data_IF_001140189806
#
_entry.id   IF_001140189806
#
_cell.length_a   1.000
_cell.length_b   1.000
_cell.length_c   1.000
_cell.angle_alpha   90.00
_cell.angle_beta   90.00
_cell.angle_gamma   90.00
#
_symmetry.space_group_name_H-M   'P 1'
#
loop_
_entity.id
_entity.type
_entity.pdbx_description
1 polymer ?
#
# COMPACT_ATOMS: atom_id res chain seq x y z
N UNK A 1 -5.93 46.82 58.05
CA UNK A 1 -7.57 47.10 58.46
C UNK A 1 -8.48 46.76 57.24
N UNK A 2 -9.37 46.22 57.54
CA UNK A 2 -10.54 46.44 57.79
C UNK A 2 -11.21 46.38 56.21
N UNK A 3 -11.84 44.82 55.60
CA UNK A 3 -13.43 44.61 55.89
C UNK A 3 -14.71 45.37 55.35
N UNK A 4 -15.13 44.46 54.46
CA UNK A 4 -16.99 44.94 54.38
C UNK A 4 -17.24 46.03 53.72
N UNK A 5 -18.02 45.01 52.68
CA UNK A 5 -19.38 45.45 52.11
C UNK A 5 -19.88 46.42 51.22
N UNK A 6 -20.45 46.31 49.98
CA UNK A 6 -21.64 46.38 50.17
C UNK A 6 -22.39 45.43 48.41
N UNK A 7 -23.22 44.81 49.08
CA UNK A 7 -24.16 44.52 48.54
C UNK A 7 -24.93 45.70 48.33
N UNK A 8 -26.32 45.95 47.03
CA UNK A 8 -27.14 46.00 47.32
C UNK A 8 -28.16 46.31 45.91
N UNK A 9 -28.62 45.63 45.28
CA UNK A 9 -30.03 45.87 44.40
C UNK A 9 -29.59 46.34 42.78
N UNK A 10 -30.60 45.75 42.02
CA UNK A 10 -31.31 46.10 41.30
C UNK A 10 -31.98 44.89 40.71
N UNK A 11 -33.13 44.46 40.67
CA UNK A 11 -34.14 43.70 40.04
C UNK A 11 -34.72 44.05 39.49
N UNK A 12 -34.40 43.81 37.75
CA UNK A 12 -35.41 44.22 36.53
C UNK A 12 -35.89 42.73 35.64
N UNK A 13 -37.18 42.95 35.96
CA UNK A 13 -37.91 41.74 35.36
C UNK A 13 -37.74 40.95 34.29
N UNK A 14 -37.74 39.69 34.29
CA UNK A 14 -38.05 38.54 33.46
C UNK A 14 -39.37 38.74 32.53
N UNK A 15 -39.61 38.91 31.10
CA UNK A 15 -40.24 39.13 30.53
C UNK A 15 -40.00 37.41 29.49
N UNK A 16 -41.15 36.77 30.00
CA UNK A 16 -41.38 35.52 29.22
C UNK A 16 -42.00 35.70 28.08
N UNK A 17 -41.27 35.42 27.21
CA UNK A 17 -41.63 34.85 25.89
C UNK A 17 -41.75 33.18 25.39
N UNK A 18 -43.14 33.52 24.80
CA UNK A 18 -43.60 31.63 24.94
C UNK A 18 -43.02 30.69 23.73
N UNK A 19 -42.17 29.82 24.33
CA UNK A 19 -41.26 28.95 23.78
C UNK A 19 -42.53 28.32 22.11
N UNK A 20 -42.35 29.08 21.31
CA UNK A 20 -43.33 28.52 19.98
C UNK A 20 -42.61 27.33 19.26
N UNK A 21 -43.13 26.09 18.87
CA UNK A 21 -42.55 25.19 18.29
C UNK A 21 -41.12 25.04 17.74
N UNK A 22 -40.68 23.87 18.68
CA UNK A 22 -39.63 22.81 18.10
C UNK A 22 -40.27 22.12 17.36
N UNK A 23 -40.29 21.75 15.65
CA UNK A 23 -40.53 21.10 15.09
C UNK A 23 -39.81 19.46 15.44
N UNK A 24 -40.44 18.15 15.76
CA UNK A 24 -39.49 17.32 15.99
C UNK A 24 -39.17 16.72 14.56
N UNK A 25 -39.76 17.05 13.67
CA UNK A 25 -38.72 16.46 12.00
C UNK A 25 -38.26 17.77 11.74
N UNK A 26 -37.38 18.41 12.52
CA UNK A 26 -35.98 19.15 11.98
C UNK A 26 -34.86 18.43 12.70
N UNK A 27 -34.86 17.39 13.90
CA UNK A 27 -33.98 16.63 14.21
C UNK A 27 -33.06 15.22 13.52
N UNK A 28 -33.98 14.96 12.78
CA UNK A 28 -33.96 13.80 11.83
C UNK A 28 -32.99 14.25 10.76
N UNK A 29 -32.50 15.13 9.78
CA UNK A 29 -31.94 15.45 8.76
C UNK A 29 -30.46 15.92 9.18
N UNK A 30 -30.30 14.89 9.96
CA UNK A 30 -28.69 14.75 10.20
C UNK A 30 -28.23 14.21 8.69
N UNK A 31 -27.60 15.05 7.66
CA UNK A 31 -27.24 14.55 6.20
C UNK A 31 -26.43 13.17 6.51
N UNK A 32 -27.35 11.86 5.99
CA UNK A 32 -26.50 10.96 5.39
C UNK A 32 -24.98 11.34 5.27
N UNK A 33 -24.22 11.16 5.40
CA UNK A 33 -22.51 11.38 4.90
C UNK A 33 -22.42 10.44 3.81
N UNK A 34 -22.81 10.97 2.62
CA UNK A 34 -22.79 10.68 1.51
C UNK A 34 -21.14 9.70 1.19
N UNK A 35 -20.03 10.21 1.65
CA UNK A 35 -19.00 9.66 1.55
C UNK A 35 -19.04 8.50 2.32
N UNK A 36 -19.64 8.30 3.54
CA UNK A 36 -19.42 6.97 4.21
C UNK A 36 -19.86 5.58 3.14
N UNK A 37 -20.35 5.64 1.97
CA UNK A 37 -21.19 5.18 1.38
C UNK A 37 -19.88 4.76 -0.21
N UNK A 38 -19.06 5.28 -0.19
CA UNK A 38 -17.49 5.19 -1.19
C UNK A 38 -16.81 4.32 -0.86
N UNK A 39 -16.65 3.35 -1.37
CA UNK A 39 -15.57 2.71 -1.58
C UNK A 39 -13.86 3.05 -1.76
N UNK A 40 -13.33 2.92 -1.21
CA UNK A 40 -11.77 3.52 -1.43
C UNK A 40 -11.08 2.31 -1.92
N UNK A 41 -10.55 2.76 -3.27
CA UNK A 41 -9.65 1.25 -3.86
C UNK A 41 -8.34 1.71 -4.43
N UNK A 42 -7.52 1.26 -3.34
CA UNK A 42 -5.74 1.80 -3.65
C UNK A 42 -4.81 0.55 -4.09
N UNK A 43 -4.30 0.98 -4.92
CA UNK A 43 -3.49 0.12 -5.86
C UNK A 43 -1.31 0.63 -5.25
N UNK A 44 -1.03 -0.25 -4.65
CA UNK A 44 0.18 -0.18 -4.57
C UNK A 44 1.42 0.42 -5.79
N UNK A 45 1.90 0.58 -5.44
CA UNK A 45 3.14 1.59 -6.71
C UNK A 45 4.37 1.38 -6.62
N UNK A 46 4.99 0.83 -7.29
CA UNK A 46 6.48 0.26 -7.45
C UNK A 46 7.07 1.40 -8.21
N UNK A 47 8.24 1.88 -7.57
CA UNK A 47 8.94 3.09 -8.50
C UNK A 47 10.11 3.14 -8.94
N UNK A 48 10.36 1.79 -9.72
CA UNK A 48 11.90 1.46 -9.71
C UNK A 48 11.82 1.79 -11.45
N UNK A 49 10.96 2.36 -12.15
CA UNK A 49 10.79 2.59 -13.55
C UNK A 49 11.32 4.04 -14.19
N UNK A 50 12.31 4.58 -12.99
CA UNK A 50 13.11 5.81 -13.39
C UNK A 50 14.90 5.38 -13.64
N UNK A 51 15.70 6.52 -13.64
CA UNK A 51 16.88 5.94 -13.60
C UNK A 51 17.44 6.93 -12.01
N UNK A 52 17.89 6.27 -11.22
CA UNK A 52 18.38 6.29 -9.53
C UNK A 52 19.62 6.22 -9.69
N UNK A 53 20.66 7.13 -8.89
CA UNK A 53 21.74 6.87 -8.60
C UNK A 53 22.11 5.83 -8.29
N UNK A 54 21.54 5.05 -7.43
CA UNK A 54 22.07 3.99 -6.72
C UNK A 54 21.71 2.75 -7.44
N UNK A 55 20.86 2.67 -8.35
CA UNK A 55 20.82 1.46 -9.47
C UNK A 55 21.82 1.68 -10.57
N UNK A 56 22.24 2.70 -10.51
CA UNK A 56 23.05 3.15 -12.24
C UNK A 56 24.95 2.75 -11.25
N UNK A 57 25.00 2.82 -10.01
CA UNK A 57 25.90 2.25 -9.20
C UNK A 57 26.35 0.82 -9.24
N UNK A 58 24.60 -0.34 -8.93
CA UNK A 58 24.73 -1.24 -8.88
C UNK A 58 24.59 -1.93 -10.66
N UNK A 59 24.26 -1.30 -11.29
CA UNK A 59 23.46 -1.86 -12.55
C UNK A 59 24.32 -1.09 -14.12
N UNK A 60 24.96 0.10 -13.93
CA UNK A 60 25.30 1.06 -14.94
C UNK A 60 24.56 2.12 -15.01
N UNK A 61 24.99 3.22 -15.94
CA UNK A 61 24.49 4.11 -16.72
C UNK A 61 22.92 4.05 -17.70
N UNK A 62 22.16 4.57 -16.74
CA UNK A 62 20.70 4.80 -17.61
C UNK A 62 19.88 3.34 -17.39
N UNK A 63 20.37 3.04 -16.06
CA UNK A 63 19.53 1.34 -15.62
C UNK A 63 17.98 1.85 -14.94
N UNK A 64 16.93 1.27 -15.86
CA UNK A 64 15.69 1.02 -14.84
C UNK A 64 15.54 -0.25 -14.91
N UNK A 65 14.22 -0.72 -13.89
CA UNK A 65 13.78 -1.78 -13.74
C UNK A 65 13.04 -2.44 -15.28
N UNK A 66 12.66 -1.48 -16.11
CA UNK A 66 12.34 -1.59 -17.38
C UNK A 66 13.70 -2.66 -18.07
N UNK A 67 14.44 -2.35 -18.12
CA UNK A 67 15.25 -3.32 -18.60
C UNK A 67 15.34 -5.15 -18.33
N UNK A 68 14.74 -5.23 -17.15
CA UNK A 68 14.40 -7.20 -16.38
C UNK A 68 13.28 -6.74 -17.49
N UNK A 69 12.59 -6.07 -17.65
CA UNK A 69 10.93 -6.36 -18.49
C UNK A 69 11.08 -6.46 -20.27
N UNK A 70 11.93 -5.69 -20.62
CA UNK A 70 12.62 -5.58 -21.85
C UNK A 70 13.74 -7.06 -22.04
N UNK A 71 14.13 -7.53 -21.72
CA UNK A 71 15.00 -8.82 -21.45
C UNK A 71 14.43 -10.20 -20.81
N UNK A 72 12.84 -9.93 -20.32
CA UNK A 72 12.15 -11.15 -19.94
C UNK A 72 12.05 -12.09 -21.23
N UNK A 73 12.55 -13.45 -21.16
CA UNK A 73 12.39 -14.22 -22.28
C UNK A 73 10.97 -15.53 -21.78
N UNK A 74 10.48 -15.97 -22.27
CA UNK A 74 10.02 -17.59 -22.39
C UNK A 74 10.69 -18.28 -21.55
N UNK A 75 10.24 -18.70 -20.34
CA UNK A 75 11.03 -20.04 -19.48
C UNK A 75 10.70 -21.50 -19.66
N UNK A 76 9.37 -21.41 -20.52
CA UNK A 76 9.10 -22.75 -20.67
C UNK A 76 7.86 -22.84 -21.87
N UNK A 77 6.75 -23.72 -22.22
CA UNK A 77 6.39 -23.55 -23.48
C UNK A 77 5.11 -23.21 -22.90
N UNK A 78 4.74 -22.43 -24.04
CA UNK A 78 3.41 -21.45 -23.60
C UNK A 78 3.51 -20.28 -22.68
N UNK A 79 4.68 -19.99 -22.42
CA UNK A 79 4.91 -18.66 -21.04
C UNK A 79 4.80 -17.66 -21.67
N UNK A 80 4.29 -16.36 -21.69
CA UNK A 80 3.97 -15.39 -22.26
C UNK A 80 4.96 -13.99 -21.86
N UNK A 81 6.18 -14.39 -22.00
CA UNK A 81 7.28 -12.93 -21.98
C UNK A 81 7.90 -12.63 -23.63
N UNK A 82 8.70 -11.15 -23.27
CA UNK A 82 8.00 -10.18 -22.25
C UNK A 82 6.92 -9.87 -22.68
N UNK A 83 6.53 -9.06 -21.24
CA UNK A 83 5.08 -8.46 -21.39
C UNK A 83 5.72 -6.90 -21.43
N UNK A 84 4.90 -6.39 -22.49
CA UNK A 84 4.92 -4.83 -23.07
C UNK A 84 3.57 -3.72 -22.63
N UNK A 85 4.22 -3.05 -22.09
CA UNK A 85 3.78 -1.80 -21.48
C UNK A 85 2.56 -1.15 -22.70
N UNK A 86 1.15 -1.28 -22.70
CA UNK A 86 0.61 -0.20 -23.96
C UNK A 86 1.13 1.11 -24.07
N UNK A 87 1.53 2.01 -23.43
CA UNK A 87 2.11 3.01 -23.40
C UNK A 87 3.69 3.44 -23.24
N UNK A 88 4.05 2.34 -23.69
CA UNK A 88 5.48 1.91 -23.90
C UNK A 88 6.42 2.37 -22.21
N UNK A 89 7.42 2.01 -22.37
CA UNK A 89 8.36 2.25 -21.35
C UNK A 89 9.13 3.62 -20.75
N UNK A 90 7.57 4.33 -19.83
CA UNK A 90 8.07 5.74 -19.50
C UNK A 90 9.25 5.96 -18.69
N UNK A 91 9.49 6.79 -18.16
CA UNK A 91 10.32 6.93 -17.34
C UNK A 91 9.10 7.84 -16.08
N UNK A 92 9.38 7.30 -14.77
CA UNK A 92 8.08 7.68 -13.57
C UNK A 92 9.12 9.22 -13.03
N UNK A 93 9.96 9.16 -13.64
CA UNK A 93 10.15 10.92 -12.87
C UNK A 93 9.99 11.90 -14.08
N UNK A 94 9.03 11.60 -14.58
CA UNK A 94 8.68 12.79 -16.01
C UNK A 94 7.03 13.01 -15.53
N UNK A 95 6.47 13.73 -14.91
CA UNK A 95 4.88 14.22 -14.34
C UNK A 95 3.92 14.01 -16.21
N UNK A 96 4.68 13.47 -16.95
CA UNK A 96 3.86 13.95 -18.47
C UNK A 96 3.05 12.25 -18.28
N UNK A 97 4.21 11.16 -17.51
CA UNK A 97 3.79 9.86 -17.75
C UNK A 97 2.67 9.37 -16.56
N UNK A 98 2.71 10.04 -15.39
CA UNK A 98 2.27 10.47 -14.20
C UNK A 98 0.40 10.77 -14.84
N UNK A 99 0.61 11.80 -15.42
CA UNK A 99 -0.69 12.37 -15.71
C UNK A 99 -1.39 11.38 -16.75
N UNK A 100 -0.90 10.96 -17.11
CA UNK A 100 -1.32 9.76 -18.15
C UNK A 100 -2.10 8.20 -17.22
N UNK A 101 -1.18 8.22 -15.84
CA UNK A 101 -1.49 7.08 -14.90
C UNK A 101 -2.78 7.40 -14.35
N UNK A 102 -2.55 8.52 -13.48
CA UNK A 102 -3.78 9.76 -12.78
C UNK A 102 -4.94 9.53 -13.38
N UNK A 103 -4.73 9.67 -14.78
CA UNK A 103 -6.06 10.05 -15.80
C UNK A 103 -7.19 8.35 -16.22
N UNK A 104 -5.84 7.68 -16.13
CA UNK A 104 -6.57 6.23 -16.58
C UNK A 104 -6.85 5.30 -14.86
N UNK A 105 -6.26 5.76 -14.26
CA UNK A 105 -6.50 5.22 -12.39
C UNK A 105 -7.93 5.72 -12.29
N UNK A 106 -7.83 6.90 -11.92
CA UNK A 106 -9.11 7.85 -11.80
C UNK A 106 -10.12 7.40 -12.67
N UNK A 107 -10.36 7.63 -13.79
CA UNK A 107 -11.23 7.53 -14.51
C UNK A 107 -11.70 5.95 -14.93
N UNK A 108 -11.02 4.94 -14.02
CA UNK A 108 -11.32 3.71 -13.53
C UNK A 108 -11.72 3.14 -12.49
N UNK A 109 -11.84 3.90 -11.31
CA UNK A 109 -12.49 4.26 -10.28
C UNK A 109 -11.82 3.91 -8.88
N UNK A 110 -9.98 3.51 -9.36
CA UNK A 110 -9.41 3.82 -8.07
C UNK A 110 -8.89 5.33 -7.43
N UNK A 111 -9.15 4.79 -6.19
CA UNK A 111 -9.21 6.36 -5.52
C UNK A 111 -7.80 7.10 -4.54
N UNK A 112 -6.92 6.09 -4.75
CA UNK A 112 -5.19 6.03 -4.46
C UNK A 112 -4.56 5.26 -5.02
N UNK A 113 -2.98 5.56 -4.92
CA UNK A 113 -1.88 5.49 -4.91
C UNK A 113 -1.23 4.83 -3.88
N UNK A 114 -0.74 3.76 -3.40
CA UNK A 114 -0.03 3.74 -2.23
C UNK A 114 1.45 3.10 -2.39
N UNK A 115 2.49 4.27 -2.83
CA UNK A 115 3.77 3.88 -3.03
C UNK A 115 4.14 3.58 -2.06
N UNK A 116 5.18 2.42 -2.81
CA UNK A 116 6.42 1.49 -2.20
C UNK A 116 7.30 2.70 -1.66
N UNK A 117 7.80 3.02 -0.71
CA UNK A 117 8.35 3.81 -0.57
C UNK A 117 9.94 2.98 0.79
N UNK A 118 11.12 3.67 -0.28
CA UNK A 118 12.10 3.47 0.69
C UNK A 118 12.81 4.15 1.04
N UNK A 119 13.36 3.78 2.42
CA UNK A 119 14.47 4.88 3.20
C UNK A 119 15.46 3.82 3.83
N UNK A 120 16.51 4.34 3.97
CA UNK A 120 17.18 3.53 4.80
C UNK A 120 18.49 4.55 5.33
N UNK A 121 19.28 3.68 6.06
CA UNK A 121 20.27 5.10 7.20
C UNK A 121 20.78 6.02 6.27
N UNK A 122 21.38 5.68 5.35
CA UNK A 122 22.21 6.70 4.34
C UNK A 122 21.45 7.28 3.72
N UNK A 123 19.83 7.35 3.78
CA UNK A 123 18.96 7.60 3.11
C UNK A 123 17.97 7.59 2.48
N UNK A 124 17.20 9.10 1.14
CA UNK A 124 16.20 7.89 0.37
C UNK A 124 16.53 7.31 -0.93
N UNK A 125 15.22 6.40 -1.07
CA UNK A 125 15.60 5.69 -2.67
C UNK A 125 14.40 5.12 -3.33
N UNK A 126 14.37 5.47 -4.16
CA UNK A 126 13.31 5.35 -5.63
C UNK A 126 12.18 6.50 -4.88
N UNK A 127 12.91 7.85 -4.68
CA UNK A 127 11.53 8.74 -4.75
C UNK A 127 11.54 9.44 -5.64
N UNK A 128 12.10 9.87 -6.79
CA UNK A 128 11.85 10.67 -7.53
C UNK A 128 10.32 10.40 -8.26
N UNK A 129 10.12 8.95 -8.78
CA UNK A 129 8.46 8.80 -9.00
C UNK A 129 7.58 9.60 -8.63
N UNK A 130 7.84 9.60 -7.06
CA UNK A 130 6.73 9.95 -5.78
C UNK A 130 6.83 11.50 -6.47
N UNK A 131 8.09 12.43 -6.08
CA UNK A 131 8.41 13.65 -5.72
C UNK A 131 8.39 14.32 -6.74
N UNK A 132 9.19 14.03 -8.50
CA UNK A 132 9.20 14.32 -9.14
C UNK A 132 8.31 13.84 -10.27
N UNK A 133 7.88 12.89 -10.71
CA UNK A 133 6.52 12.41 -11.20
C UNK A 133 5.04 12.76 -10.80
N UNK A 134 4.59 12.30 -10.02
CA UNK A 134 3.08 11.92 -9.52
C UNK A 134 2.83 13.39 -8.46
N UNK A 135 3.72 14.23 -7.54
CA UNK A 135 3.86 15.15 -6.81
C UNK A 135 4.03 16.25 -7.67
N UNK A 136 4.33 16.00 -8.93
CA UNK A 136 4.41 17.57 -10.13
C UNK A 136 3.68 17.47 -11.13
N UNK A 137 2.61 16.40 -11.13
CA UNK A 137 1.41 15.84 -12.11
C UNK A 137 0.51 17.04 -12.03
N UNK A 138 0.29 17.67 -13.08
CA UNK A 138 -0.86 18.79 -12.95
C UNK A 138 -2.47 18.31 -12.60
N UNK A 139 -2.62 17.19 -12.95
CA UNK A 139 -3.55 16.49 -12.54
C UNK A 139 -3.78 15.65 -11.55
N UNK A 140 -2.60 15.66 -10.64
CA UNK A 140 -2.47 14.82 -9.50
C UNK A 140 -3.49 14.92 -7.93
N UNK A 141 -4.68 16.13 -8.35
CA UNK A 141 -5.63 15.94 -7.57
C UNK A 141 -6.55 15.40 -7.77
N UNK A 142 -6.45 14.58 -8.54
CA UNK A 142 -7.71 14.03 -9.20
C UNK A 142 -7.28 12.03 -8.45
N UNK A 143 -6.46 12.26 -7.59
CA UNK A 143 -6.20 10.80 -7.25
C UNK A 143 -5.15 10.79 -5.76
N UNK A 144 -5.95 10.67 -4.45
CA UNK A 144 -5.18 10.47 -3.28
C UNK A 144 -3.90 9.76 -3.87
N UNK A 145 -2.52 9.77 -2.77
CA UNK A 145 -1.36 8.89 -2.38
C UNK A 145 -1.18 8.84 -1.21
N UNK A 146 -0.44 7.18 -0.49
CA UNK A 146 -0.43 7.15 0.46
C UNK A 146 1.40 6.79 0.33
N UNK A 147 1.96 6.44 1.43
CA UNK A 147 3.21 5.76 1.32
C UNK A 147 3.04 4.59 2.13
N UNK A 148 3.38 3.84 1.79
CA UNK A 148 4.21 2.40 2.67
C UNK A 148 5.72 2.19 2.79
N UNK A 149 6.21 2.61 4.11
CA UNK A 149 7.49 2.12 3.84
C UNK A 149 8.11 0.48 3.76
N UNK A 150 9.01 0.51 2.98
CA UNK A 150 9.05 -0.70 2.20
C UNK A 150 10.59 -1.14 2.88
N UNK A 151 10.50 -1.45 4.55
CA UNK A 151 11.52 -1.50 5.32
C UNK A 151 12.03 -2.60 5.21
N UNK A 152 12.25 -3.28 3.99
CA UNK A 152 13.06 -4.76 3.93
C UNK A 152 14.29 -4.16 3.41
N UNK A 153 15.40 -5.66 3.34
CA UNK A 153 16.54 -5.44 2.97
C UNK A 153 16.21 -5.34 1.32
N UNK A 154 17.57 -4.68 0.98
CA UNK A 154 17.11 -4.35 -0.52
C UNK A 154 18.27 -5.38 -1.47
N UNK A 155 18.52 -6.50 -1.80
CA UNK A 155 19.63 -7.34 -2.14
C UNK A 155 19.81 -7.13 -4.10
N UNK A 156 20.66 -7.67 -3.95
CA UNK A 156 20.86 -8.06 -5.60
C UNK A 156 19.99 -9.15 -6.11
N UNK A 157 18.85 -9.09 -6.98
CA UNK A 157 17.92 -9.41 -7.38
C UNK A 157 17.78 -9.26 -8.87
N UNK A 158 18.41 -8.01 -9.30
CA UNK A 158 17.80 -7.51 -10.74
C UNK A 158 19.23 -7.21 -11.77
N UNK A 159 19.15 -9.40 -12.31
CA UNK A 159 18.36 -9.97 -12.11
C UNK A 159 19.10 -11.09 -10.79
N UNK A 160 18.61 -11.77 -10.22
CA UNK A 160 19.13 -12.91 -9.51
C UNK A 160 19.77 -14.05 -10.21
N UNK A 161 20.65 -14.87 -10.05
CA UNK A 161 21.55 -15.69 -10.45
C UNK A 161 21.24 -16.79 -9.69
N UNK A 162 20.78 -18.14 -10.45
CA UNK A 162 20.83 -20.04 -9.53
C UNK A 162 21.61 -19.95 -8.80
N UNK A 163 22.69 -19.84 -9.48
CA UNK A 163 24.02 -20.22 -8.82
C UNK A 163 24.96 -19.51 -7.47
N UNK A 164 24.38 -18.10 -6.98
CA UNK A 164 24.90 -17.10 -6.04
C UNK A 164 23.34 -17.21 -5.22
N UNK A 165 24.14 -16.60 -3.98
CA UNK A 165 22.76 -15.88 -3.31
C UNK A 165 22.81 -14.15 -3.25
N UNK A 166 21.66 -14.19 -3.39
CA UNK A 166 21.53 -12.57 -3.72
C UNK A 166 22.30 -11.62 -2.06
N UNK A 167 22.64 -10.68 -2.93
CA UNK A 167 24.04 -10.20 -1.66
C UNK A 167 23.29 -9.25 -1.16
N UNK A 168 23.43 -8.72 -0.16
CA UNK A 168 22.71 -7.48 0.85
C UNK A 168 23.42 -6.24 -0.04
N UNK A 169 22.68 -5.16 -0.42
CA UNK A 169 23.11 -3.92 -0.85
C UNK A 169 22.72 -3.00 -0.04
N UNK A 170 21.22 -2.96 0.48
CA UNK A 170 20.91 -1.85 1.61
C UNK A 170 20.20 -2.78 3.00
N UNK A 171 20.36 -2.59 4.26
CA UNK A 171 20.02 -2.78 4.71
C UNK A 171 18.27 -2.21 5.43
N UNK A 172 17.47 -2.85 5.62
CA UNK A 172 16.31 -2.79 5.75
C UNK A 172 16.41 -2.28 7.17
N UNK A 173 17.17 -2.70 8.55
CA UNK A 173 17.25 -2.34 9.20
C UNK A 173 17.98 -0.53 9.73
N UNK A 174 16.94 0.28 10.30
CA UNK A 174 17.60 1.84 10.71
C UNK A 174 17.66 2.01 12.16
N UNK A 175 18.44 3.52 12.41
CA UNK A 175 18.73 3.21 13.86
C UNK A 175 17.10 4.22 13.95
N UNK A 176 17.04 4.60 15.28
CA UNK A 176 15.94 5.25 15.92
C UNK A 176 16.08 6.78 15.47
N UNK A 177 16.69 7.45 15.15
CA UNK A 177 17.75 8.43 14.96
C UNK A 177 16.90 8.98 13.49
N UNK A 178 17.28 7.92 12.03
CA UNK A 178 16.76 7.58 11.08
C UNK A 178 15.27 7.45 11.34
N UNK A 179 14.56 6.64 11.74
CA UNK A 179 13.24 6.63 12.36
C UNK A 179 12.56 7.76 12.13
N UNK A 180 13.17 9.13 13.18
CA UNK A 180 12.59 10.12 13.23
C UNK A 180 12.72 10.61 12.02
N UNK A 181 14.16 11.40 10.93
CA UNK A 181 14.23 11.76 10.17
C UNK A 181 12.97 11.10 9.05
N UNK A 182 12.86 9.86 8.84
CA UNK A 182 11.94 9.16 8.16
C UNK A 182 10.63 9.69 8.27
N UNK A 183 10.08 9.62 9.87
CA UNK A 183 8.66 10.43 9.90
C UNK A 183 8.41 11.48 9.69
N UNK A 184 9.13 12.50 9.73
CA UNK A 184 9.17 14.16 10.28
C UNK A 184 9.36 14.29 8.59
N UNK A 185 10.19 13.50 8.01
CA UNK A 185 10.03 14.04 6.37
C UNK A 185 8.69 13.28 5.72
N UNK A 186 7.79 12.48 6.13
CA UNK A 186 6.57 12.14 6.03
C UNK A 186 5.65 13.24 6.33
N UNK A 187 5.79 13.76 7.97
CA UNK A 187 4.82 14.61 8.10
C UNK A 187 5.12 16.11 7.46
N UNK A 188 6.30 16.27 7.44
CA UNK A 188 6.54 17.99 6.49
C UNK A 188 6.35 18.15 4.99
N UNK A 189 6.19 17.00 4.34
CA UNK A 189 6.24 16.83 2.71
C UNK A 189 5.09 15.94 2.29
N UNK A 190 4.68 14.73 2.66
CA UNK A 190 3.96 14.13 2.71
C UNK A 190 2.79 14.50 2.88
N UNK A 191 2.44 14.22 4.20
CA UNK A 191 1.08 14.02 5.33
C UNK A 191 0.29 15.56 4.84
N UNK A 192 1.17 17.03 4.53
CA UNK A 192 0.30 18.53 4.31
C UNK A 192 0.40 18.10 2.97
N UNK A 193 0.37 17.42 1.91
CA UNK A 193 -0.51 17.33 0.53
C UNK A 193 -1.67 16.99 0.69
N UNK A 194 -2.15 18.40 -0.30
CA UNK A 194 -4.27 18.05 -0.40
C UNK A 194 -4.71 17.06 -0.42
N UNK A 195 -3.93 16.24 -1.39
CA UNK A 195 -4.66 14.83 -1.95
C UNK A 195 -3.59 13.61 -1.19
N UNK A 196 -2.96 13.98 -0.28
CA UNK A 196 -2.24 13.16 0.79
C UNK A 196 -3.59 11.83 1.85
N UNK A 197 -3.65 10.51 1.28
CA UNK A 197 -4.98 10.05 1.83
C UNK A 197 -4.79 10.06 3.30
N UNK A 198 -5.99 10.22 4.23
CA UNK A 198 -6.39 10.04 5.08
C UNK A 198 -7.63 9.24 5.71
N UNK A 199 -7.88 8.30 6.87
CA UNK A 199 -9.03 7.74 6.78
C UNK A 199 -9.01 8.60 8.32
N UNK A 200 -10.67 8.85 8.36
CA UNK A 200 -10.93 9.88 9.54
C UNK A 200 -10.24 11.14 9.29
N UNK A 201 -9.80 11.58 8.38
CA UNK A 201 -8.59 12.49 8.76
C UNK A 201 -7.16 12.19 9.20
N UNK A 202 -7.29 11.10 9.44
CA UNK A 202 -5.67 10.31 9.79
C UNK A 202 -4.78 10.15 8.86
N UNK A 203 -3.69 11.20 9.00
CA UNK A 203 -2.62 10.25 7.71
C UNK A 203 -2.73 8.66 7.68
N UNK A 204 -2.77 8.45 6.13
CA UNK A 204 -2.30 6.80 6.16
C UNK A 204 -1.00 6.40 6.31
N UNK A 205 -0.49 5.64 7.56
CA UNK A 205 1.41 5.55 6.63
C UNK A 205 1.39 3.32 7.00
N UNK A 206 1.76 3.03 6.50
CA UNK A 206 1.84 1.63 6.49
C UNK A 206 3.42 1.33 6.70
N UNK A 207 3.78 -0.15 7.12
CA UNK A 207 4.72 -0.27 7.27
C UNK A 207 4.76 -2.02 6.62
N UNK A 208 5.54 -2.42 5.83
CA UNK A 208 5.88 -3.45 4.97
C UNK A 208 6.33 -4.67 5.71
N UNK A 209 7.30 -4.38 6.91
CA UNK A 209 7.95 -5.71 7.53
C UNK A 209 7.86 -5.32 9.10
N UNK A 210 7.21 -6.13 9.82
CA UNK A 210 6.86 -5.93 11.42
C UNK A 210 8.16 -6.00 11.98
N UNK A 211 8.66 -7.72 11.69
CA UNK A 211 9.97 -8.14 12.36
C UNK A 211 11.25 -7.31 12.24
N UNK A 212 11.52 -6.56 10.87
CA UNK A 212 12.19 -5.33 10.68
C UNK A 212 12.25 -4.27 11.55
N UNK A 213 11.03 -3.84 11.43
CA UNK A 213 10.38 -2.93 12.30
C UNK A 213 10.67 -2.98 13.54
N UNK A 214 10.57 -4.23 14.19
CA UNK A 214 10.84 -4.46 16.09
C UNK A 214 12.23 -4.11 16.21
N UNK A 215 13.02 -5.28 15.13
CA UNK A 215 14.44 -5.17 15.30
C UNK A 215 15.56 -3.30 15.28
N UNK A 216 14.76 -2.81 14.68
CA UNK A 216 15.39 -1.13 14.58
C UNK A 216 15.41 -1.00 16.22
N UNK A 217 14.30 -1.04 16.99
CA UNK A 217 14.19 -0.56 18.34
C UNK A 217 14.37 -1.62 19.23
N UNK A 218 14.72 -3.27 19.26
CA UNK A 218 15.36 -4.05 19.85
C UNK A 218 13.96 -4.65 20.99
N UNK A 219 13.07 -4.40 20.98
CA UNK A 219 11.85 -4.56 21.93
C UNK A 219 10.69 -4.05 21.69
N UNK A 220 9.55 -4.90 21.63
CA UNK A 220 8.36 -4.53 21.54
C UNK A 220 7.76 -3.01 22.46
N UNK A 221 8.26 -3.27 23.51
CA UNK A 221 7.65 -1.72 24.38
C UNK A 221 8.91 -0.23 23.61
N UNK A 222 10.15 -0.63 23.27
CA UNK A 222 10.85 0.37 22.41
C UNK A 222 10.18 0.92 21.14
N UNK A 223 9.44 -0.36 20.29
CA UNK A 223 8.90 0.44 18.81
C UNK A 223 7.93 1.23 19.66
N UNK A 224 7.10 0.34 20.14
CA UNK A 224 5.28 1.02 20.35
C UNK A 224 5.91 2.48 21.17
N UNK A 225 7.09 2.49 21.82
CA UNK A 225 7.28 4.15 21.90
C UNK A 225 7.11 4.91 21.19
N UNK A 226 8.55 4.37 20.04
CA UNK A 226 8.24 5.46 18.81
C UNK A 226 6.98 5.67 18.16
N UNK A 227 6.71 4.57 17.88
CA UNK A 227 5.03 4.90 17.35
C UNK A 227 4.15 5.59 18.01
N UNK A 228 4.37 5.79 19.34
CA UNK A 228 3.81 6.62 19.90
C UNK A 228 4.41 8.38 20.04
N UNK A 229 5.38 8.21 19.78
CA UNK A 229 6.19 9.46 19.62
C UNK A 229 5.75 9.99 18.09
N UNK A 230 6.07 9.02 17.26
CA UNK A 230 5.44 9.56 15.79
C UNK A 230 3.70 10.12 16.14
N UNK A 231 3.17 9.12 16.42
CA UNK A 231 1.62 9.92 16.53
C UNK A 231 1.49 11.07 17.42
N UNK A 232 2.19 11.56 18.17
CA UNK A 232 2.37 12.99 18.69
C UNK A 232 2.81 13.86 17.93
N UNK A 233 3.66 13.77 17.18
CA UNK A 233 4.50 14.47 16.17
C UNK A 233 3.38 14.85 14.89
N UNK A 234 2.48 13.40 14.63
CA UNK A 234 1.23 14.01 13.90
C UNK A 234 0.47 15.00 14.42
N UNK A 235 -0.03 15.00 15.33
CA UNK A 235 -1.28 16.23 16.33
C UNK A 235 -0.69 17.00 16.22
N UNK A 236 0.82 17.18 16.46
CA UNK A 236 1.33 18.77 16.58
C UNK A 236 1.47 19.35 15.28
N UNK A 237 1.68 18.55 14.19
CA UNK A 237 1.70 19.12 13.10
C UNK A 237 -0.01 19.05 12.46
N UNK A 238 -1.13 19.56 13.25
CA UNK A 238 -2.66 19.21 13.00
C UNK A 238 -3.31 18.27 12.66
N UNK A 239 -2.74 17.21 12.64
CA UNK A 239 -4.07 15.97 12.38
C UNK A 239 -4.53 15.40 13.79
N UNK A 240 -5.82 14.75 13.26
CA UNK A 240 -6.40 14.26 14.79
C UNK A 240 -5.60 13.28 15.22
N UNK A 241 -4.81 12.09 14.54
CA UNK A 241 -3.95 10.97 14.86
C UNK A 241 -3.09 10.73 13.45
N UNK A 242 -2.69 10.01 13.72
CA UNK A 242 -2.05 8.71 12.54
C UNK A 242 -2.97 7.61 12.71
N UNK A 243 -3.37 7.53 11.36
CA UNK A 243 -3.61 5.71 10.72
C UNK A 243 -2.26 4.92 10.55
N UNK A 244 -1.78 4.20 11.61
CA UNK A 244 -0.87 3.25 11.47
C UNK A 244 -1.24 2.01 11.09
N UNK A 245 -0.64 1.65 9.59
CA UNK A 245 -0.82 0.33 8.70
C UNK A 245 -0.41 -0.91 9.15
N UNK A 246 -0.37 -1.76 9.39
CA UNK A 246 0.71 -2.99 9.19
C UNK A 246 0.41 -3.80 8.32
N UNK A 247 1.53 -4.54 6.99
CA UNK A 247 1.46 -5.45 6.20
C UNK A 247 1.45 -6.48 6.96
N UNK A 248 0.56 -7.90 6.94
CA UNK A 248 1.04 -9.33 7.50
C UNK A 248 1.17 -10.28 6.40
N UNK A 249 1.93 -11.07 6.55
CA UNK A 249 2.57 -11.98 5.60
C UNK A 249 2.70 -13.48 6.37
N UNK A 250 2.83 -14.68 5.55
CA UNK A 250 3.16 -15.50 6.27
C UNK A 250 3.80 -16.63 5.24
N UNK A 251 3.86 -16.51 4.61
CA UNK A 251 5.47 -16.85 3.52
C UNK A 251 6.55 -15.84 3.53
N UNK A 252 7.68 -16.45 3.61
CA UNK A 252 8.65 -15.32 3.41
C UNK A 252 9.07 -15.75 1.86
N UNK A 253 9.06 -14.67 1.41
CA UNK A 253 9.13 -14.18 -0.32
C UNK A 253 10.52 -13.90 -0.76
N UNK A 254 10.88 -12.13 0.01
CA UNK A 254 11.94 -11.64 -0.28
C UNK A 254 12.98 -12.45 0.44
N UNK A 255 14.78 -12.43 0.09
CA UNK A 255 15.82 -12.65 0.70
C UNK A 255 15.89 -11.67 1.69
N UNK A 256 16.26 -12.83 2.91
CA UNK A 256 16.39 -11.58 4.20
C UNK A 256 15.16 -11.39 5.05
N UNK A 257 14.01 -12.13 4.51
CA UNK A 257 12.73 -11.47 5.14
C UNK A 257 12.98 -12.00 6.44
N UNK A 258 12.56 -11.16 7.40
CA UNK A 258 12.61 -11.89 9.35
C UNK A 258 11.27 -12.56 9.38
N UNK A 259 11.25 -13.56 10.25
CA UNK A 259 10.70 -14.63 10.99
C UNK A 259 9.16 -13.81 11.20
N UNK A 260 7.96 -15.07 11.07
CA UNK A 260 6.47 -14.09 11.54
C UNK A 260 6.88 -13.99 13.12
N UNK A 261 5.27 -12.99 12.97
CA UNK A 261 5.44 -12.50 14.48
C UNK A 261 4.52 -13.40 15.01
N UNK A 262 4.89 -14.12 16.30
CA UNK A 262 4.18 -15.60 16.41
C UNK A 262 2.70 -15.11 16.99
N UNK A 263 2.48 -14.23 18.21
CA UNK A 263 1.43 -13.64 18.52
C UNK A 263 1.14 -12.04 18.04
N UNK A 264 0.46 -12.23 17.54
CA UNK A 264 0.04 -10.93 16.55
C UNK A 264 -1.16 -10.04 17.33
N UNK A 265 -2.28 -10.83 17.98
CA UNK A 265 -2.78 -9.94 18.50
C UNK A 265 -2.85 -8.74 19.51
N UNK A 266 -1.98 -9.41 20.85
CA UNK A 266 -1.18 -8.23 21.88
C UNK A 266 -0.48 -7.74 21.18
N UNK A 267 0.76 -8.04 19.86
CA UNK A 267 1.97 -7.57 19.54
C UNK A 267 1.21 -6.13 18.77
N UNK A 268 0.24 -6.23 18.07
CA UNK A 268 -0.47 -5.25 16.99
C UNK A 268 -1.14 -3.98 17.67
N UNK A 269 -1.57 -4.76 19.25
CA UNK A 269 -2.27 -3.84 19.83
C UNK A 269 -1.59 -2.67 20.44
N UNK A 270 -0.20 -3.42 21.55
CA UNK A 270 1.08 -3.11 21.91
C UNK A 270 1.89 -1.52 20.89
N UNK A 271 1.99 -2.38 19.84
CA UNK A 271 2.66 -1.51 18.74
C UNK A 271 1.54 -0.41 18.31
N UNK A 272 0.40 -0.06 18.74
CA UNK A 272 -1.06 0.54 18.49
C UNK A 272 -0.89 1.00 16.64
N UNK A 273 -1.14 -0.49 16.13
CA UNK A 273 -1.33 -0.72 15.33
C UNK A 273 -2.81 -0.25 14.58
N UNK A 274 -3.72 0.42 13.60
CA UNK A 274 -4.71 0.83 13.44
C UNK A 274 -5.77 -0.49 12.57
N UNK A 275 -5.15 -0.49 11.17
CA UNK A 275 -5.68 -1.75 10.75
C UNK A 275 -4.30 -2.46 9.84
N UNK A 276 -4.56 -3.31 9.53
CA UNK A 276 -4.21 -4.60 8.63
C UNK A 276 -4.00 -4.48 7.49
N UNK A 277 -3.10 -5.12 6.45
CA UNK A 277 -3.27 -5.19 5.00
C UNK A 277 -2.50 -6.83 4.46
N UNK A 278 -2.79 -7.57 3.13
CA UNK A 278 -1.52 -7.56 2.45
C UNK A 278 -1.29 -6.87 1.46
N UNK A 279 0.45 -7.54 1.02
CA UNK A 279 0.32 -6.13 -0.28
C UNK A 279 -0.07 -7.25 -1.16
N UNK A 280 0.37 -9.16 -1.26
CA UNK A 280 0.33 -9.71 -2.29
C UNK A 280 -0.38 -10.81 -2.03
N UNK A 281 -1.00 -11.57 -2.94
CA UNK A 281 -1.66 -13.26 -2.00
C UNK A 281 -0.37 -14.00 -1.83
N UNK A 282 0.67 -14.22 -2.51
CA UNK A 282 1.60 -15.35 -2.57
C UNK A 282 1.84 -15.01 -1.25
N UNK A 283 2.19 -13.88 -0.67
CA UNK A 283 2.46 -14.06 1.23
C UNK A 283 1.51 -15.06 1.92
N UNK A 284 0.43 -15.30 1.22
CA UNK A 284 -0.12 -16.01 1.91
C UNK A 284 -1.25 -17.89 1.74
N UNK A 285 -0.46 -17.92 0.70
CA UNK A 285 -0.34 -18.91 0.14
C UNK A 285 0.68 -19.65 -0.94
N UNK A 286 0.50 -20.55 -1.36
CA UNK A 286 1.83 -22.33 -1.15
C UNK A 286 1.54 -22.43 -3.09
N UNK A 287 2.85 -22.27 -3.66
CA UNK A 287 2.14 -22.67 -4.58
C UNK A 287 2.69 -24.57 -5.18
N UNK A 288 0.98 -25.10 -5.16
CA UNK A 288 0.92 -26.59 -5.47
C UNK A 288 1.40 -27.12 -6.72
N UNK A 289 2.40 -26.56 -7.93
CA UNK A 289 2.80 -26.43 -8.88
C UNK A 289 4.00 -25.83 -9.17
N UNK A 290 4.30 -26.52 -10.16
CA UNK A 290 5.80 -25.81 -10.96
C UNK A 290 5.86 -26.40 -12.81
N UNK A 291 5.72 -25.31 -13.74
CA UNK A 291 6.66 -24.23 -13.35
C UNK A 291 5.11 -23.12 -13.58
N UNK A 292 4.01 -23.53 -13.44
CA UNK A 292 2.41 -23.20 -13.72
C UNK A 292 1.74 -23.57 -12.36
N UNK A 293 1.13 -22.31 -11.69
CA UNK A 293 0.17 -22.44 -11.05
C UNK A 293 -1.27 -22.12 -11.84
N UNK A 294 -3.01 -22.54 -11.19
CA UNK A 294 -4.08 -21.62 -11.73
C UNK A 294 -4.35 -20.55 -10.94
N UNK A 295 -4.52 -19.38 -11.16
CA UNK A 295 -5.00 -18.44 -10.60
C UNK A 295 -6.34 -18.31 -9.62
N UNK A 296 -6.95 -19.10 -9.91
CA UNK A 296 -8.37 -19.84 -9.17
C UNK A 296 -7.72 -20.43 -7.84
N UNK A 297 -6.71 -21.59 -7.85
CA UNK A 297 -6.32 -22.15 -6.61
C UNK A 297 -5.74 -21.16 -5.84
N UNK A 298 -4.93 -20.48 -6.45
CA UNK A 298 -3.95 -19.30 -5.57
C UNK A 298 -4.92 -18.14 -4.58
N UNK A 299 -6.29 -17.42 -5.48
CA UNK A 299 -7.33 -16.95 -4.92
C UNK A 299 -7.91 -17.86 -3.84
N UNK A 300 -8.20 -19.11 -4.42
CA UNK A 300 -8.97 -19.63 -2.92
C UNK A 300 -8.57 -19.61 -1.59
N UNK A 301 -7.16 -20.31 -1.76
CA UNK A 301 -6.13 -20.33 -0.63
C UNK A 301 -5.94 -18.90 -0.02
N UNK A 302 -6.11 -17.76 -0.49
CA UNK A 302 -6.06 -16.38 0.22
C UNK A 302 -7.24 -15.99 0.45
N UNK A 303 -8.87 -16.31 0.12
CA UNK A 303 -9.77 -16.23 0.91
C UNK A 303 -10.09 -17.04 1.92
N UNK A 304 -9.57 -17.95 1.90
CA UNK A 304 -10.01 -18.80 3.43
C UNK A 304 -8.66 -17.94 3.90
N UNK A 305 -7.84 -17.64 3.86
CA UNK A 305 -6.77 -16.92 4.96
C UNK A 305 -7.52 -15.67 5.36
N UNK A 306 -8.09 -14.80 4.78
CA UNK A 306 -8.80 -13.73 4.69
C UNK A 306 -10.12 -13.65 5.30
N UNK A 307 -10.69 -14.64 5.12
CA UNK A 307 -11.90 -15.24 6.24
C UNK A 307 -11.22 -14.71 7.85
N UNK A 308 -10.25 -14.91 8.36
CA UNK A 308 -10.22 -14.81 9.94
C UNK A 308 -8.71 -14.16 9.75
N UNK A 309 -8.33 -13.16 9.00
CA UNK A 309 -7.09 -12.37 9.39
C UNK A 309 -7.69 -11.42 10.30
N UNK A 310 -8.74 -10.89 9.97
CA UNK A 310 -9.01 -10.17 11.16
C UNK A 310 -9.37 -10.24 12.84
N UNK A 311 -9.52 -11.87 12.66
CA UNK A 311 -10.31 -12.89 14.13
C UNK A 311 -8.89 -12.45 14.68
N UNK A 312 -7.69 -13.53 13.87
CA UNK A 312 -6.72 -13.90 14.23
C UNK A 312 -5.59 -12.62 14.62
N UNK A 313 -5.72 -11.14 14.24
CA UNK A 313 -4.93 -10.20 14.47
C UNK A 313 -5.86 -8.95 15.38
N UNK A 314 -7.09 -9.27 15.39
CA UNK A 314 -7.78 -8.65 16.39
C UNK A 314 -7.98 -6.88 15.64
N UNK A 315 -7.97 -6.68 14.41
CA UNK A 315 -7.38 -5.52 13.84
C UNK A 315 -8.18 -5.30 12.72
N UNK A 316 -9.06 -4.38 12.52
CA UNK A 316 -9.56 -3.89 10.90
C UNK A 316 -8.88 -4.12 9.96
N UNK A 317 -9.23 -5.76 9.13
CA UNK A 317 -8.31 -6.15 8.21
C UNK A 317 -8.67 -5.30 6.40
N UNK A 318 -7.83 -5.13 5.84
CA UNK A 318 -8.09 -4.40 4.75
C UNK A 318 -7.62 -5.52 3.43
N UNK A 319 -8.66 -5.81 2.47
CA UNK A 319 -7.76 -6.96 1.81
C UNK A 319 -7.59 -6.67 0.31
N UNK A 320 -6.62 -7.31 -0.06
CA UNK A 320 -6.02 -7.27 -0.72
C UNK A 320 -6.70 -8.06 -2.46
N UNK A 321 -6.62 -7.85 -3.30
CA UNK A 321 -6.89 -8.32 -4.87
C UNK A 321 -5.42 -8.11 -5.44
N UNK A 322 -4.07 -9.10 -5.90
CA UNK A 322 -3.62 -9.46 -6.92
C UNK A 322 -3.88 -9.80 -8.03
N UNK A 323 -3.66 -8.77 -8.87
CA UNK A 323 -3.99 -9.18 -10.48
C UNK A 323 -2.94 -10.29 -11.15
N UNK A 324 -2.14 -10.48 -11.09
CA UNK A 324 -0.91 -11.87 -11.01
C UNK A 324 0.28 -12.32 -10.45
N UNK A 325 0.96 -13.25 -10.78
CA UNK A 325 2.32 -13.14 -10.35
C UNK A 325 2.96 -14.04 -11.22
N UNK A 326 4.03 -13.31 -11.94
CA UNK A 326 5.07 -13.96 -12.71
C UNK A 326 6.57 -12.81 -12.24
N UNK A 327 7.58 -13.61 -11.64
CA UNK A 327 8.93 -12.74 -11.34
C UNK A 327 9.86 -13.53 -12.03
N UNK A 328 9.58 -14.27 -13.44
CA UNK A 328 10.75 -14.53 -14.04
C UNK A 328 11.49 -13.74 -14.59
N UNK A 329 11.11 -12.52 -14.96
CA UNK A 329 12.26 -11.33 -15.29
C UNK A 329 13.07 -11.20 -14.58
N UNK A 330 12.98 -11.52 -13.02
CA UNK A 330 13.92 -10.65 -12.07
C UNK A 330 14.79 -12.37 -12.06
N UNK A 331 14.28 -13.05 -12.39
CA UNK A 331 15.54 -14.32 -12.95
C UNK A 331 17.04 -14.30 -13.64
N UNK A 332 17.67 -14.59 -13.74
CA UNK A 332 18.83 -14.29 -14.67
C UNK A 332 18.37 -15.24 -16.00
N UNK A 333 18.08 -14.58 -17.34
CA UNK A 333 17.35 -15.32 -18.08
C UNK A 333 18.09 -16.77 -18.84
N UNK A 334 19.62 -16.52 -18.27
CA UNK A 334 20.45 -17.70 -19.16
C UNK A 334 20.35 -18.90 -18.01
N UNK A 335 19.69 -18.83 -16.86
CA UNK A 335 19.98 -19.48 -16.45
C UNK A 335 18.29 -20.73 -16.47
N UNK A 336 18.69 -22.25 -15.87
CA UNK A 336 17.47 -22.90 -15.90
C UNK A 336 16.44 -22.22 -15.52
N UNK A 337 14.97 -22.72 -15.10
CA UNK A 337 13.87 -22.14 -14.85
C UNK A 337 13.31 -23.05 -13.83
N UNK A 338 13.48 -23.56 -12.54
CA UNK A 338 13.41 -24.22 -11.88
C UNK A 338 12.60 -23.96 -10.31
N UNK A 339 12.10 -24.54 -9.50
CA UNK A 339 11.44 -24.28 -8.52
C UNK A 339 12.52 -24.56 -7.17
N UNK A 340 13.18 -22.93 -7.16
CA UNK A 340 14.00 -22.21 -5.92
C UNK A 340 14.05 -21.49 -4.82
N UNK A 341 12.97 -21.01 -5.12
CA UNK A 341 11.77 -19.41 -4.56
C UNK A 341 12.50 -18.15 -5.03
N UNK A 342 12.42 -17.28 -4.34
CA UNK A 342 11.99 -16.18 -5.14
C UNK A 342 13.25 -15.46 -5.93
N UNK A 343 13.67 -15.17 -6.97
CA UNK A 343 12.63 -14.75 -7.77
C UNK A 343 11.72 -16.16 -8.41
N UNK A 344 12.71 -17.61 -8.93
CA UNK A 344 12.00 -18.94 -8.97
C UNK A 344 10.93 -19.36 -8.56
N UNK A 345 10.01 -18.87 -8.66
CA UNK A 345 8.90 -19.26 -8.15
C UNK A 345 8.34 -19.76 -9.41
N UNK A 346 6.42 -20.59 -9.23
CA UNK A 346 5.77 -20.87 -10.23
C UNK A 346 5.29 -19.10 -10.83
N UNK A 347 4.59 -19.46 -12.25
CA UNK A 347 4.02 -18.31 -12.57
C UNK A 347 2.06 -18.76 -12.14
N UNK A 348 1.52 -17.75 -11.97
CA UNK A 348 0.09 -18.07 -12.10
C UNK A 348 -0.25 -17.64 -13.29
N UNK A 349 -1.17 -18.29 -13.92
CA UNK A 349 -1.89 -18.75 -14.94
C UNK A 349 -3.79 -18.47 -14.61
N UNK A 350 -4.32 -17.73 -15.80
CA UNK A 350 -5.62 -18.13 -16.17
C UNK A 350 -6.09 -16.46 -15.08
N UNK A 351 -5.09 -15.76 -15.09
CA UNK A 351 -5.42 -14.37 -14.07
C UNK A 351 -5.86 -12.97 -15.53
N UNK A 352 -7.00 -13.62 -16.00
CA UNK A 352 -7.87 -12.78 -17.20
C UNK A 352 -8.13 -11.73 -16.43
N UNK A 353 -8.85 -10.40 -16.96
CA UNK A 353 -9.27 -9.15 -16.56
C UNK A 353 -11.17 -10.09 -15.69
N UNK A 354 -11.55 -10.87 -16.12
CA UNK A 354 -12.87 -10.93 -15.91
C UNK A 354 -12.92 -12.25 -14.49
N UNK A 355 -11.84 -12.88 -14.43
CA UNK A 355 -11.01 -13.81 -13.50
C UNK A 355 -10.88 -12.75 -12.04
N UNK A 356 -10.14 -11.53 -12.57
CA UNK A 356 -9.84 -10.69 -11.46
C UNK A 356 -10.92 -9.99 -11.24
N UNK A 357 -11.95 -9.21 -12.13
CA UNK A 357 -13.49 -8.77 -11.96
C UNK A 357 -13.83 -9.59 -10.77
N UNK A 358 -14.01 -10.97 -10.97
CA UNK A 358 -14.65 -12.01 -9.99
C UNK A 358 -13.72 -11.84 -8.68
N UNK A 359 -12.59 -11.26 -8.32
CA UNK A 359 -12.35 -11.44 -7.00
C UNK A 359 -11.90 -10.10 -6.45
N UNK A 360 -12.13 -8.73 -7.10
CA UNK A 360 -12.78 -7.70 -6.80
C UNK A 360 -14.38 -7.52 -6.25
N UNK A 361 -14.98 -8.44 -7.02
CA UNK A 361 -16.78 -8.45 -6.29
C UNK A 361 -16.84 -9.32 -5.11
N UNK A 362 -15.75 -10.38 -4.66
CA UNK A 362 -15.95 -11.07 -3.83
C UNK A 362 -15.02 -9.91 -2.67
N UNK A 363 -14.19 -9.07 -2.61
CA UNK A 363 -13.30 -8.37 -2.02
C UNK A 363 -14.68 -7.53 -1.09
N UNK A 364 -15.45 -6.82 -2.53
CA UNK A 364 -15.99 -5.70 -2.41
C UNK A 364 -17.27 -6.79 -0.86
N UNK A 365 -17.67 -8.02 -1.47
CA UNK A 365 -18.74 -8.84 -0.62
C UNK A 365 -18.05 -8.32 0.71
N UNK A 366 -16.96 -9.07 0.69
CA UNK A 366 -16.23 -9.34 2.25
C UNK A 366 -15.94 -7.96 3.00
N UNK A 367 -15.90 -6.79 2.41
CA UNK A 367 -15.75 -5.54 3.20
C UNK A 367 -16.90 -4.70 3.59
N UNK A 368 -18.44 -5.51 2.55
CA UNK A 368 -19.58 -4.95 2.75
C UNK A 368 -20.43 -5.48 4.42
N UNK A 369 -19.56 -7.22 4.33
CA UNK A 369 -20.02 -7.93 5.42
C UNK A 369 -19.31 -7.61 6.78
N UNK A 370 -18.22 -6.42 6.74
CA UNK A 370 -17.09 -6.15 7.63
C UNK A 370 -17.75 -5.27 8.46
N UNK A 371 -17.52 -6.26 10.12
CA UNK A 371 -18.36 -4.88 11.32
C UNK A 371 -17.09 -3.79 11.24
N UNK A 372 -16.36 -3.51 10.61
CA UNK A 372 -15.63 -2.44 11.34
C UNK A 372 -16.19 -1.33 10.05
N UNK A 373 -16.69 -1.67 9.08
CA UNK A 373 -17.72 -0.34 8.61
C UNK A 373 -16.93 0.01 7.70
N UNK A 374 -15.29 0.12 7.19
CA UNK A 374 -14.16 0.24 6.25
C UNK A 374 -14.72 -0.31 4.82
N UNK A 375 -14.46 0.54 4.04
CA UNK A 375 -14.73 0.32 2.81
C UNK A 375 -13.65 0.43 1.77
N UNK A 376 -12.19 -0.36 2.55
CA UNK A 376 -11.12 -0.05 1.62
C UNK A 376 -10.85 -1.69 1.46
N UNK A 377 -9.81 -1.44 -0.28
CA UNK A 377 -9.97 -2.59 -0.84
C UNK A 377 -8.36 -2.01 -1.42
N UNK A 378 -7.24 -2.94 -1.39
CA UNK A 378 -5.78 -3.22 -1.89
C UNK A 378 -5.98 -3.43 -3.33
N UNK A 379 -5.01 -2.97 -4.14
CA UNK A 379 -4.83 -4.20 -5.01
C UNK A 379 -3.38 -4.00 -5.61
N UNK A 380 -2.37 -5.03 -5.26
CA UNK A 380 -1.58 -5.70 -5.71
C UNK A 380 -1.31 -6.16 -7.70
N UNK A 381 -0.64 -4.94 -8.46
CA UNK A 381 -0.40 -3.64 -8.26
C UNK A 381 -0.73 -2.57 -9.31
N UNK A 382 -0.45 -1.69 -9.10
CA UNK A 382 -0.51 -0.29 -10.10
C UNK A 382 0.95 -1.03 -11.78
N UNK A 383 2.14 -1.56 -10.94
CA UNK A 383 2.87 -1.34 -12.21
C UNK A 383 4.24 -2.37 -11.45
N UNK A 384 3.61 -3.48 -10.57
CA UNK A 384 5.03 -4.41 -10.31
C UNK A 384 5.12 -5.08 -11.70
N UNK A 385 5.91 -4.86 -12.84
CA UNK A 385 5.92 -5.68 -14.28
C UNK A 385 6.51 -6.52 -14.01
N UNK A 386 7.48 -6.96 -13.06
CA UNK A 386 8.94 -7.81 -13.09
C UNK A 386 8.56 -8.90 -12.26
N UNK A 387 6.97 -8.32 -11.80
CA UNK A 387 6.36 -9.87 -11.00
C UNK A 387 4.92 -10.53 -11.50
N UNK A 388 4.68 -9.92 -12.91
CA UNK A 388 3.62 -9.88 -13.25
C UNK A 388 2.31 -9.68 -12.78
N UNK A 389 2.43 -8.51 -12.05
CA UNK A 389 0.91 -7.84 -11.20
C UNK A 389 1.04 -6.37 -11.37
N UNK A 390 0.38 -6.36 -12.06
CA UNK A 390 0.02 -4.96 -12.85
C UNK A 390 -1.51 -4.46 -13.00
N UNK A 391 -1.82 -3.31 -13.43
CA UNK A 391 -3.19 -3.08 -13.62
C UNK A 391 -2.68 -2.09 -14.89
N UNK A 392 -1.67 -1.35 -14.75
CA UNK A 392 -0.98 -0.41 -15.99
C UNK A 392 -1.29 -1.31 -17.44
N UNK A 393 -2.21 -0.76 -18.15
CA UNK A 393 -2.10 -1.58 -19.85
C UNK A 393 -1.53 -1.90 -20.29
N UNK A 394 -1.47 -3.20 -20.69
CA UNK A 394 -0.65 -4.17 -21.77
C UNK A 394 -1.06 -4.22 -23.15
N UNK A 395 -0.54 -4.80 -23.46
CA UNK A 395 -0.63 -4.77 -25.48
C UNK A 395 -1.90 -6.16 -25.61
N UNK A 396 -1.58 -6.89 -24.72
CA UNK A 396 -2.50 -7.84 -24.35
C UNK A 396 -3.94 -7.59 -23.86
N UNK A 397 -4.11 -7.28 -23.10
CA UNK A 397 -5.72 -7.32 -22.03
C UNK A 397 -5.97 -5.84 -22.64
N UNK A 398 -5.16 -4.29 -22.97
CA UNK A 398 -5.19 -3.15 -23.14
C UNK A 398 -5.64 -2.65 -21.47
N UNK A 399 -6.86 -1.47 -21.57
CA UNK A 399 -7.41 -1.58 -20.21
C UNK A 399 -8.47 -2.38 -19.13
N UNK A 400 -8.38 -3.96 -20.05
CA UNK A 400 -9.00 -4.43 -19.18
C UNK A 400 -9.65 -4.50 -17.57
N UNK A 401 -8.14 -4.94 -16.93
CA UNK A 401 -7.81 -4.63 -15.72
C UNK A 401 -8.78 -3.79 -14.93
N UNK A 402 -8.34 -2.33 -15.49
CA UNK A 402 -8.93 -0.91 -15.19
C UNK A 402 -10.39 -1.32 -15.18
N UNK A 403 -11.00 -1.08 -16.37
CA UNK A 403 -12.56 -1.57 -16.84
C UNK A 403 -13.03 -2.87 -15.89
N UNK A 404 -12.52 -3.53 -15.46
CA UNK A 404 -13.16 -4.60 -13.63
C UNK A 404 -13.53 -4.11 -12.97
N UNK A 405 -12.36 -2.63 -12.63
CA UNK A 405 -12.11 -2.35 -11.33
C UNK A 405 -13.69 -1.21 -11.87
N UNK A 406 -13.50 -0.24 -12.52
CA UNK A 406 -15.00 0.40 -13.24
C UNK A 406 -16.40 -0.42 -13.40
N UNK A 407 -16.03 -1.16 -13.55
CA UNK A 407 -17.34 -2.33 -13.65
C UNK A 407 -17.85 -2.22 -12.11
N UNK A 408 -17.25 -3.11 -10.94
CA UNK A 408 -17.31 -3.46 -9.69
C UNK A 408 -17.53 -2.48 -8.71
N UNK A 409 -16.83 -0.95 -8.78
CA UNK A 409 -17.14 -0.28 -7.49
C UNK A 409 -17.55 1.34 -8.18
N UNK A 410 -17.10 1.38 -9.90
CA UNK A 410 -18.34 3.10 -9.97
C UNK A 410 -19.72 2.36 -10.08
N UNK A 411 -20.23 3.43 -9.27
CA UNK A 411 -21.77 3.61 -9.67
C UNK A 411 -22.84 3.33 -11.08
#
# INVERSE_FOLDING_TARGET
MNRRSFLQKAAAAAAIAPLHGLNPKAMLAQGVDKTRNRYEVAAYYFGNYHVDPRNELAHGPGWTEWNLVKDAKPRFAGHAQPKAPLWGYGDESDPKVFERKIDAAADHGLTAFIFDWYWYDDGPFLERALEEGFLAAANRGRLKFAIMWANHNWTDIHPAKLSSTPQLQFPGKVTPETFHRITDHAIEKYFAQPNYWKIDGCPYFSIYELGRFLENFGSLGAAAKEVAGFRERVKQAGFPDLHFNAILWGEQILPGQTKQIPDLKPFLSELGVDSIGSYVWIHHTQFRGFPVVPYKDIAAQYERYRATAALNAGKPYIPNVTVGWDSSPRACQTDTFIAKGYPFTAVIEGNTPEQFGKYLQSAKEFVNASPAGSRIITVNSWNEWTEGSYLEPDTVHGLGYLEQIAKVFKP
#
